data_IF_330381086186
#
_entry.id   IF_330381086186
#
_cell.length_a   1.000
_cell.length_b   1.000
_cell.length_c   1.000
_cell.angle_alpha   90.00
_cell.angle_beta   90.00
_cell.angle_gamma   90.00
#
_symmetry.space_group_name_H-M   'P 1'
#
loop_
_entity.id
_entity.type
_entity.pdbx_description
1 polymer ?
#
# COMPACT_ATOMS: atom_id res chain seq x y z
N UNK A 1 -40.40 29.86 11.76
CA UNK A 1 -40.35 28.58 12.25
C UNK A 1 -39.42 27.73 12.20
N UNK A 2 -39.77 27.12 11.60
CA UNK A 2 -39.87 25.74 11.53
C UNK A 2 -38.37 25.79 10.89
N UNK A 3 -38.50 25.96 9.74
CA UNK A 3 -37.35 26.19 8.93
C UNK A 3 -36.34 25.67 9.77
N UNK A 4 -35.65 26.60 10.63
CA UNK A 4 -34.71 25.88 12.07
C UNK A 4 -34.58 25.00 11.46
N UNK A 5 -35.09 24.28 12.20
CA UNK A 5 -35.06 22.97 12.12
C UNK A 5 -34.13 22.29 11.25
N UNK A 6 -34.78 22.92 10.18
CA UNK A 6 -33.85 22.13 8.72
C UNK A 6 -32.24 22.38 8.96
N UNK A 7 -32.09 22.81 9.33
CA UNK A 7 -30.48 23.21 9.55
C UNK A 7 -29.88 22.41 10.12
N UNK A 8 -30.44 22.00 11.15
CA UNK A 8 -29.70 21.32 11.86
C UNK A 8 -29.64 20.01 11.35
N UNK A 9 -30.56 19.73 10.31
CA UNK A 9 -30.06 18.90 9.57
C UNK A 9 -28.78 18.67 8.90
N UNK A 10 -28.69 19.78 8.64
CA UNK A 10 -27.92 19.50 7.94
C UNK A 10 -26.62 19.10 8.37
N UNK A 11 -26.27 19.56 9.44
CA UNK A 11 -25.19 19.15 10.26
C UNK A 11 -24.74 18.33 10.12
N UNK A 12 -26.13 17.74 10.45
CA UNK A 12 -25.40 16.63 10.79
C UNK A 12 -25.37 16.03 9.39
N UNK A 13 -25.67 16.02 8.79
CA UNK A 13 -24.81 15.65 7.71
C UNK A 13 -23.41 15.58 7.68
N UNK A 14 -23.35 16.69 8.41
CA UNK A 14 -21.80 16.57 8.01
C UNK A 14 -21.29 15.92 8.91
N UNK A 15 -21.56 15.62 9.79
CA UNK A 15 -21.17 14.77 10.46
C UNK A 15 -21.36 13.06 9.59
N UNK A 16 -21.90 12.91 8.87
CA UNK A 16 -22.13 12.21 8.32
C UNK A 16 -20.95 12.14 7.45
N UNK A 17 -20.58 13.16 6.75
CA UNK A 17 -19.32 13.58 6.09
C UNK A 17 -18.10 12.50 7.01
N UNK A 18 -18.59 12.88 7.83
CA UNK A 18 -16.80 12.56 8.66
C UNK A 18 -16.80 11.19 8.76
N UNK A 19 -18.32 10.32 8.58
CA UNK A 19 -17.80 9.13 8.72
C UNK A 19 -17.17 8.44 7.14
N UNK A 20 -17.40 9.34 6.54
CA UNK A 20 -16.07 8.74 5.47
C UNK A 20 -14.76 8.68 6.15
N UNK A 21 -14.72 8.44 6.97
CA UNK A 21 -13.24 8.49 7.61
C UNK A 21 -12.14 7.91 6.57
N UNK A 22 -11.09 8.56 6.88
CA UNK A 22 -9.84 7.74 5.97
C UNK A 22 -9.67 6.33 6.54
N UNK A 23 -9.41 5.33 5.33
CA UNK A 23 -9.18 4.23 5.60
C UNK A 23 -7.93 3.72 6.50
N UNK A 24 -7.37 2.26 6.94
CA UNK A 24 -6.65 2.55 8.10
C UNK A 24 -5.48 2.59 7.03
N UNK A 25 -4.37 2.90 7.88
CA UNK A 25 -2.85 2.84 6.90
C UNK A 25 -2.78 1.45 6.58
N UNK A 26 -2.01 1.34 5.42
CA UNK A 26 -1.60 -0.53 5.25
C UNK A 26 -0.48 -0.36 5.75
N UNK A 27 0.02 -1.39 7.00
CA UNK A 27 1.37 -1.40 7.24
C UNK A 27 2.25 -2.07 6.97
N UNK A 28 3.22 -1.79 6.40
CA UNK A 28 4.29 -2.49 5.50
C UNK A 28 6.10 -2.72 6.16
N UNK A 29 6.59 -3.68 6.38
CA UNK A 29 7.51 -4.18 6.98
C UNK A 29 8.95 -4.52 6.18
N UNK A 30 9.16 -4.18 5.68
CA UNK A 30 10.73 -4.39 4.93
C UNK A 30 11.71 -5.45 4.91
N UNK A 31 11.81 -6.39 4.50
CA UNK A 31 12.25 -7.65 5.05
C UNK A 31 13.81 -7.21 4.96
N UNK A 32 14.55 -7.65 6.08
CA UNK A 32 15.80 -7.59 6.17
C UNK A 32 16.85 -8.17 5.51
N UNK A 33 15.91 -9.05 4.46
CA UNK A 33 17.39 -9.47 3.32
C UNK A 33 16.95 -8.57 2.45
N UNK A 34 16.25 -7.41 2.29
CA UNK A 34 16.40 -6.18 1.17
C UNK A 34 17.76 -5.93 1.19
N UNK A 35 17.86 -5.65 -0.08
CA UNK A 35 18.68 -4.70 -0.84
C UNK A 35 18.49 -3.27 -0.73
N UNK A 36 17.45 -2.88 -0.99
CA UNK A 36 17.36 -1.53 -1.08
C UNK A 36 16.93 -0.71 0.12
N UNK A 37 18.06 0.21 0.27
CA UNK A 37 17.94 0.73 1.69
C UNK A 37 16.66 1.18 2.08
N UNK A 38 16.50 0.90 3.46
CA UNK A 38 14.82 1.20 4.10
C UNK A 38 14.15 2.67 4.03
N UNK A 39 15.37 3.60 4.16
CA UNK A 39 15.40 5.37 3.97
C UNK A 39 15.06 5.60 2.35
N UNK A 40 15.45 4.68 1.69
CA UNK A 40 15.32 5.01 -0.12
C UNK A 40 13.31 4.80 -0.42
N UNK A 41 13.31 3.38 0.57
CA UNK A 41 12.23 3.17 0.02
C UNK A 41 10.84 4.26 0.89
N UNK A 42 11.05 4.27 1.84
CA UNK A 42 10.33 5.40 2.90
C UNK A 42 10.51 6.68 2.04
N UNK A 43 11.20 7.48 1.52
CA UNK A 43 11.22 8.42 0.84
C UNK A 43 10.03 8.43 0.08
N UNK A 44 9.90 7.42 -1.40
CA UNK A 44 9.02 7.33 -2.32
C UNK A 44 7.76 7.29 -1.92
N UNK A 45 7.70 6.44 -0.37
CA UNK A 45 6.59 6.19 0.22
C UNK A 45 5.86 7.33 0.20
N UNK A 46 6.81 8.29 0.63
CA UNK A 46 5.89 9.44 1.36
C UNK A 46 5.51 10.23 0.61
N UNK A 47 6.05 9.77 -0.95
CA UNK A 47 5.88 10.71 -1.86
C UNK A 47 4.90 10.45 -2.58
N UNK A 48 4.82 8.61 -2.74
CA UNK A 48 3.70 8.31 -4.12
C UNK A 48 2.65 7.63 -3.04
N UNK A 49 2.75 7.28 -1.78
CA UNK A 49 1.83 6.78 -1.24
C UNK A 49 1.40 6.72 0.30
N UNK A 50 0.87 7.54 0.46
CA UNK A 50 0.51 8.23 1.58
C UNK A 50 0.02 7.08 2.85
N UNK A 51 -0.89 6.65 1.96
CA UNK A 51 -1.75 5.35 2.92
C UNK A 51 -0.82 4.13 3.49
N UNK A 52 0.80 4.50 3.21
CA UNK A 52 1.02 3.37 3.83
C UNK A 52 2.23 3.68 4.51
N UNK A 53 2.07 2.78 5.42
CA UNK A 53 3.00 3.61 7.02
C UNK A 53 3.90 2.29 7.66
N UNK A 54 6.02 2.42 7.35
CA UNK A 54 6.36 1.35 7.17
C UNK A 54 6.45 0.94 8.99
N UNK A 55 6.38 -0.31 8.99
CA UNK A 55 6.52 -0.70 10.54
C UNK A 55 7.84 -1.94 10.71
N UNK A 56 8.55 -1.32 11.85
CA UNK A 56 9.46 -2.06 12.35
C UNK A 56 9.60 -3.31 12.86
N UNK A 57 7.90 -3.91 12.97
CA UNK A 57 7.67 -4.94 13.73
C UNK A 57 7.10 -5.91 12.80
N UNK A 58 7.80 -7.16 12.36
CA UNK A 58 6.84 -7.50 11.34
C UNK A 58 5.68 -8.35 11.59
N UNK A 59 5.21 -8.46 13.01
CA UNK A 59 4.01 -9.27 14.03
C UNK A 59 2.69 -7.86 13.58
N UNK A 60 3.41 -6.52 13.60
CA UNK A 60 1.76 -5.58 13.25
C UNK A 60 2.25 -5.07 11.66
N UNK A 61 2.66 -6.09 10.56
CA UNK A 61 2.69 -5.23 9.44
C UNK A 61 1.37 -6.40 9.00
N UNK A 62 0.56 -5.81 7.46
CA UNK A 62 -0.20 -6.03 7.04
C UNK A 62 0.62 -7.22 5.58
N UNK A 63 1.86 -6.58 5.37
CA UNK A 63 2.51 -7.04 4.38
C UNK A 63 3.63 -7.11 4.72
N UNK A 64 4.59 -7.50 4.02
CA UNK A 64 6.43 -7.41 4.23
C UNK A 64 6.70 -7.69 2.99
N UNK A 65 7.92 -6.63 2.87
CA UNK A 65 8.52 -6.34 1.24
C UNK A 65 9.61 -6.65 1.14
N UNK A 66 10.20 -7.33 0.12
CA UNK A 66 11.14 -7.77 -0.07
C UNK A 66 11.73 -6.82 -1.45
N UNK A 67 12.69 -5.93 -1.20
CA UNK A 67 13.34 -5.11 -2.11
C UNK A 67 14.43 -4.79 -2.63
N UNK A 68 14.63 -6.06 -3.65
CA UNK A 68 16.05 -5.97 -4.24
C UNK A 68 16.09 -5.78 -5.41
N UNK A 69 17.35 -5.42 -5.57
CA UNK A 69 18.17 -4.70 -6.65
C UNK A 69 18.82 -3.50 -6.58
N UNK A 70 19.55 -2.83 -7.30
CA UNK A 70 19.82 -1.82 -7.49
C UNK A 70 19.53 -0.43 -8.94
N UNK A 71 20.19 0.32 -9.47
CA UNK A 71 20.04 1.04 -10.46
C UNK A 71 19.66 0.30 -11.39
N UNK A 72 18.58 0.71 -12.31
CA UNK A 72 18.34 0.26 -13.45
C UNK A 72 17.61 -1.45 -13.35
N UNK A 73 17.74 -1.76 -12.78
CA UNK A 73 17.03 -3.74 -12.17
C UNK A 73 16.54 -3.33 -10.40
N UNK A 74 15.47 -3.11 -10.52
CA UNK A 74 14.73 -3.73 -8.86
C UNK A 74 13.48 -4.43 -8.91
N UNK A 75 13.13 -5.42 -8.35
CA UNK A 75 12.71 -6.44 -8.11
C UNK A 75 11.76 -6.13 -6.52
N UNK A 76 10.77 -6.23 -6.77
CA UNK A 76 10.25 -6.19 -5.39
C UNK A 76 9.37 -7.42 -5.05
N UNK A 77 9.08 -7.63 -4.19
CA UNK A 77 8.00 -9.07 -3.89
C UNK A 77 7.65 -8.90 -2.59
N UNK A 78 6.02 -8.75 -3.00
CA UNK A 78 5.15 -8.02 -1.47
C UNK A 78 4.90 -9.98 -0.93
N UNK A 79 4.81 -10.42 0.13
CA UNK A 79 4.42 -11.10 0.68
C UNK A 79 3.13 -10.78 1.74
N UNK A 80 2.05 -11.39 2.14
CA UNK A 80 1.41 -11.55 2.91
C UNK A 80 1.48 -12.14 4.48
N UNK A 81 1.00 -11.94 5.58
CA UNK A 81 1.27 -12.56 6.63
C UNK A 81 1.15 -14.00 6.84
N UNK A 82 2.07 -15.04 7.24
CA UNK A 82 2.11 -16.50 6.76
C UNK A 82 3.63 -16.23 5.57
N UNK A 83 4.01 -15.41 5.13
CA UNK A 83 5.10 -16.02 4.37
C UNK A 83 4.73 -16.01 3.10
N UNK A 84 3.68 -15.67 2.75
CA UNK A 84 3.27 -16.08 0.93
C UNK A 84 3.30 -14.91 -0.11
N UNK A 85 4.09 -15.16 -1.00
CA UNK A 85 3.81 -14.45 -2.20
C UNK A 85 2.77 -14.02 -2.71
N UNK A 86 2.74 -12.31 -2.82
CA UNK A 86 1.15 -12.20 -3.35
C UNK A 86 1.52 -11.59 -4.51
N UNK A 87 2.30 -11.02 -4.76
CA UNK A 87 2.99 -9.74 -5.49
C UNK A 87 4.27 -9.69 -6.10
N UNK A 88 4.59 -9.25 -7.56
CA UNK A 88 6.25 -9.18 -8.10
C UNK A 88 6.00 -8.12 -8.60
N UNK A 89 7.05 -7.21 -8.73
CA UNK A 89 7.59 -6.39 -10.04
C UNK A 89 8.23 -6.19 -10.10
N UNK A 90 8.79 -5.77 -11.32
CA UNK A 90 10.63 -5.29 -11.77
C UNK A 90 10.12 -4.35 -12.86
N UNK A 91 11.15 -3.56 -12.19
CA UNK A 91 11.25 -1.96 -12.94
C UNK A 91 12.41 -1.57 -12.89
N UNK A 92 12.96 -1.01 -14.24
CA UNK A 92 13.81 -0.32 -13.60
C UNK A 92 13.90 1.25 -13.12
N UNK A 93 13.63 1.99 -12.57
CA UNK A 93 12.89 3.07 -11.34
C UNK A 93 12.75 2.33 -10.26
N UNK A 94 13.43 2.88 -9.33
CA UNK A 94 12.97 2.32 -7.66
C UNK A 94 11.23 3.13 -7.65
N UNK A 95 10.94 4.25 -7.99
CA UNK A 95 9.98 5.15 -7.58
C UNK A 95 9.17 4.29 -8.20
N UNK A 96 9.38 3.69 -9.74
CA UNK A 96 8.42 2.66 -10.26
C UNK A 96 7.82 1.33 -9.27
N UNK A 97 9.20 1.21 -8.91
CA UNK A 97 8.57 -0.14 -8.15
C UNK A 97 7.92 0.59 -6.56
N UNK A 98 8.40 1.16 -6.30
CA UNK A 98 7.42 1.52 -5.28
C UNK A 98 5.73 2.07 -5.24
N UNK A 99 6.20 2.33 -6.63
CA UNK A 99 3.99 2.82 -7.00
C UNK A 99 3.58 1.61 -7.17
N UNK A 100 3.99 0.30 -7.98
CA UNK A 100 3.37 -0.58 -8.10
C UNK A 100 3.26 -1.00 -6.93
N UNK A 101 3.69 -1.51 -6.28
CA UNK A 101 3.60 -2.02 -4.75
C UNK A 101 2.19 -1.00 -3.85
N UNK A 102 2.45 0.13 -3.99
CA UNK A 102 1.96 1.02 -3.45
C UNK A 102 0.22 1.09 -4.20
N UNK A 103 0.25 0.16 -5.02
CA UNK A 103 -1.07 0.33 -5.75
C UNK A 103 -1.57 -1.23 -5.43
N UNK A 104 -0.58 -2.23 -5.38
CA UNK A 104 -0.87 -3.42 -5.20
C UNK A 104 -1.45 -3.28 -3.48
N UNK A 105 -1.08 -2.96 -2.52
CA UNK A 105 -1.53 -3.21 -1.29
C UNK A 105 -2.65 -2.60 -0.93
N UNK A 106 -3.24 -1.46 -1.71
CA UNK A 106 -4.26 -0.52 -1.64
C UNK A 106 -5.54 -1.45 -2.23
N UNK A 107 -5.16 -2.20 -3.26
CA UNK A 107 -6.36 -2.67 -3.82
C UNK A 107 -7.07 -3.40 -3.21
N UNK A 108 -8.27 -3.51 -3.51
CA UNK A 108 -9.21 -4.48 -2.71
C UNK A 108 -8.81 -5.32 -3.09
N UNK A 109 -9.28 -6.31 -1.36
CA UNK A 109 -8.27 -7.94 -2.08
C UNK A 109 -8.75 -8.80 -3.29
N UNK A 110 -9.94 -8.63 -3.86
CA UNK A 110 -10.05 -9.16 -5.24
C UNK A 110 -9.46 -8.48 -6.47
N UNK A 111 -9.13 -7.44 -6.25
CA UNK A 111 -7.93 -6.97 -7.55
C UNK A 111 -6.76 -7.33 -7.37
N UNK A 112 -6.66 -7.28 -5.84
CA UNK A 112 -5.10 -7.86 -5.45
C UNK A 112 -4.81 -9.22 -5.85
N UNK A 113 -5.96 -10.46 -5.77
CA UNK A 113 -5.93 -11.55 -6.29
C UNK A 113 -5.64 -11.11 -7.83
N UNK A 114 -6.24 -10.32 -8.46
CA UNK A 114 -6.49 -10.68 -9.96
C UNK A 114 -4.93 -9.76 -10.76
N UNK A 115 -4.09 -9.14 -9.71
CA UNK A 115 -3.24 -8.42 -10.20
C UNK A 115 -1.95 -8.98 -10.01
N UNK A 116 -1.91 -10.54 -8.48
CA UNK A 116 -1.23 -11.12 -8.80
C UNK A 116 -1.00 -12.74 -9.59
N UNK A 117 -2.20 -12.38 -10.06
CA UNK A 117 -2.21 -13.51 -11.05
C UNK A 117 -1.85 -13.17 -12.44
N UNK A 118 -2.12 -12.03 -13.06
CA UNK A 118 -1.72 -11.37 -13.98
C UNK A 118 -0.09 -11.28 -13.54
N UNK A 119 0.38 -10.94 -12.69
CA UNK A 119 1.74 -11.08 -12.82
C UNK A 119 2.38 -12.53 -12.98
N UNK A 120 1.67 -13.19 -12.78
CA UNK A 120 1.94 -14.59 -12.44
C UNK A 120 2.37 -14.91 -14.27
N UNK A 121 1.16 -14.71 -14.60
CA UNK A 121 1.29 -14.85 -15.97
C UNK A 121 2.10 -14.48 -16.77
N UNK A 122 2.42 -13.29 -16.76
CA UNK A 122 3.37 -12.44 -17.17
C UNK A 122 4.80 -13.15 -17.10
N UNK A 123 5.09 -13.44 -16.34
CA UNK A 123 6.13 -13.70 -16.01
C UNK A 123 6.61 -15.39 -16.74
N UNK A 124 5.92 -16.16 -16.98
CA UNK A 124 5.59 -17.24 -18.16
C UNK A 124 5.83 -16.93 -19.24
#
# INVERSE_FOLDING_TARGET
MKKMMMAILMLTLGGAGAAFAQPKPVKLYIAPNSIVPRPEIMKHLVDKCPNVALTLDPKKSDYMLEAWGWSGNYRFTVFQKGGVAVYGTSTVLLSNAVKDVCKFVNAPPSQATVAAKETKETQN
#
